data_IF_492776826157
#
_entry.id   IF_492776826157
#
_cell.length_a   1.000
_cell.length_b   1.000
_cell.length_c   1.000
_cell.angle_alpha   90.00
_cell.angle_beta   90.00
_cell.angle_gamma   90.00
#
_symmetry.space_group_name_H-M   'P 1'
#
loop_
_entity.id
_entity.type
_entity.pdbx_description
1 polymer ?
#
# COMPACT_ATOMS: atom_id res chain seq x y z
N UNK A 1 -0.04 -23.83 -15.64
CA UNK A 1 0.76 -22.87 -16.73
C UNK A 1 0.16 -21.32 -16.02
N UNK A 2 0.65 -20.94 -14.84
CA UNK A 2 0.09 -19.67 -14.27
C UNK A 2 0.94 -18.40 -14.26
N UNK A 3 0.35 -17.06 -14.69
CA UNK A 3 1.03 -16.09 -14.83
C UNK A 3 1.21 -15.16 -13.86
N UNK A 4 2.46 -14.76 -12.96
CA UNK A 4 2.86 -14.08 -12.19
C UNK A 4 3.84 -12.66 -12.21
N UNK A 5 3.81 -12.00 -11.50
CA UNK A 5 3.81 -10.48 -11.55
C UNK A 5 5.12 -10.33 -10.30
N UNK A 6 5.91 -9.21 -10.68
CA UNK A 6 6.77 -8.55 -9.82
C UNK A 6 6.76 -6.87 -9.71
N UNK A 7 6.31 -6.16 -9.04
CA UNK A 7 6.34 -5.04 -9.24
C UNK A 7 7.32 -4.16 -8.16
N UNK A 8 8.37 -3.09 -8.59
CA UNK A 8 9.32 -2.91 -7.91
C UNK A 8 8.88 -1.41 -8.01
N UNK A 9 8.94 -0.96 -7.00
CA UNK A 9 8.76 1.27 -6.69
C UNK A 9 10.05 1.09 -6.16
N UNK A 10 10.11 2.53 -6.61
CA UNK A 10 11.31 3.38 -6.33
C UNK A 10 10.89 4.80 -5.61
N UNK A 11 10.93 4.44 -4.52
CA UNK A 11 10.89 6.42 -3.87
C UNK A 11 12.13 7.14 -3.66
N UNK A 12 12.17 8.54 -3.64
CA UNK A 12 13.43 9.27 -3.01
C UNK A 12 12.92 10.35 -2.40
N UNK A 13 13.25 10.67 -1.56
CA UNK A 13 12.79 12.01 -0.34
C UNK A 13 13.95 12.48 0.37
N UNK A 14 13.48 13.55 1.34
CA UNK A 14 14.48 13.79 2.46
C UNK A 14 14.54 13.22 4.12
N UNK A 15 15.71 13.09 4.65
CA UNK A 15 15.50 12.41 5.98
C UNK A 15 14.80 13.58 6.73
N UNK A 16 15.04 15.10 6.22
CA UNK A 16 14.35 15.88 7.21
C UNK A 16 13.43 16.11 7.07
N UNK A 17 12.95 16.55 8.47
CA UNK A 17 11.04 16.52 8.25
C UNK A 17 11.13 18.39 8.19
N UNK A 18 10.45 18.74 7.60
CA UNK A 18 9.76 20.04 7.71
C UNK A 18 8.81 20.72 8.76
N UNK A 19 8.78 21.39 9.52
CA UNK A 19 8.09 22.21 10.38
C UNK A 19 6.80 22.62 9.96
N UNK A 20 6.51 23.20 8.78
CA UNK A 20 5.05 22.51 8.19
C UNK A 20 5.22 22.69 6.86
N UNK A 21 4.16 22.16 6.39
CA UNK A 21 3.69 21.01 5.84
C UNK A 21 4.18 22.42 4.42
N UNK A 22 4.16 23.95 4.21
CA UNK A 22 4.16 24.31 3.32
C UNK A 22 5.91 24.93 2.97
N UNK A 23 6.50 24.35 3.56
CA UNK A 23 7.75 24.57 3.68
C UNK A 23 8.71 23.51 2.65
N UNK A 24 9.74 23.97 2.20
CA UNK A 24 10.53 23.29 1.49
C UNK A 24 11.90 22.96 1.62
N UNK A 25 12.09 21.58 1.17
CA UNK A 25 13.36 20.89 1.36
C UNK A 25 14.53 21.91 0.46
N UNK A 26 15.59 22.33 1.06
CA UNK A 26 16.85 22.85 0.59
C UNK A 26 17.98 22.37 -0.02
N UNK A 27 18.13 21.12 0.44
CA UNK A 27 19.04 20.44 0.07
C UNK A 27 18.56 19.29 -0.83
N UNK A 28 19.56 18.42 -2.02
CA UNK A 28 18.83 17.25 -2.57
C UNK A 28 18.24 16.12 -2.12
N UNK A 29 17.14 15.56 -2.67
CA UNK A 29 16.92 14.62 -2.22
C UNK A 29 18.12 13.35 -1.38
N UNK A 30 17.92 13.19 0.05
CA UNK A 30 19.09 12.23 0.47
C UNK A 30 18.55 10.86 0.90
N UNK A 31 17.19 10.41 0.58
CA UNK A 31 16.58 8.86 1.04
C UNK A 31 16.34 8.49 -0.07
N UNK A 32 15.96 6.90 0.03
CA UNK A 32 15.81 6.64 -0.75
C UNK A 32 15.22 5.40 -0.07
N UNK A 33 13.92 4.80 -0.98
CA UNK A 33 13.37 3.52 -0.19
C UNK A 33 12.66 2.84 -1.42
N UNK A 34 13.31 1.33 -1.59
CA UNK A 34 12.77 0.53 -2.49
C UNK A 34 11.67 -0.82 -2.12
N UNK A 35 10.23 -0.33 -2.78
CA UNK A 35 9.74 -1.73 -2.35
C UNK A 35 9.52 -2.80 -3.81
N UNK A 36 9.30 -3.57 -3.30
CA UNK A 36 9.06 -5.02 -4.27
C UNK A 36 7.86 -5.75 -3.88
N UNK A 37 7.08 -5.64 -4.30
CA UNK A 37 5.65 -6.62 -4.61
C UNK A 37 5.43 -7.43 -5.45
N UNK A 38 4.89 -8.70 -4.86
CA UNK A 38 4.71 -9.88 -5.93
C UNK A 38 3.46 -10.35 -5.67
N UNK A 39 2.97 -11.33 -6.84
CA UNK A 39 1.88 -11.64 -6.44
C UNK A 39 1.23 -12.73 -7.72
N UNK A 40 -0.03 -12.82 -8.11
CA UNK A 40 -0.27 -14.12 -8.71
C UNK A 40 -0.14 -13.29 -10.44
N UNK A 41 -1.28 -13.56 -11.14
CA UNK A 41 -1.66 -12.32 -12.21
C UNK A 41 -1.75 -11.37 -12.26
N UNK A 42 -1.50 -10.24 -12.52
CA UNK A 42 -1.31 -8.74 -11.97
C UNK A 42 -2.85 -8.66 -11.96
N UNK A 43 -3.13 -8.61 -13.05
CA UNK A 43 -4.89 -7.98 -13.78
C UNK A 43 -6.10 -8.27 -13.16
N UNK A 44 -6.33 -9.92 -13.31
CA UNK A 44 -7.56 -10.28 -12.83
C UNK A 44 -7.29 -10.85 -11.02
N UNK A 45 -6.65 -12.20 -10.99
CA UNK A 45 -6.52 -12.86 -9.60
C UNK A 45 -5.34 -11.48 -8.51
N UNK A 46 -5.13 -10.98 -8.70
CA UNK A 46 -4.49 -10.26 -7.91
C UNK A 46 -5.53 -8.97 -7.52
N UNK A 47 -6.08 -8.33 -8.67
CA UNK A 47 -7.20 -7.38 -8.57
C UNK A 47 -8.24 -7.76 -7.66
N UNK A 48 -8.70 -8.85 -8.34
CA UNK A 48 -10.48 -9.60 -7.45
C UNK A 48 -9.63 -9.88 -5.98
N UNK A 49 -8.35 -10.22 -5.76
CA UNK A 49 -8.54 -10.60 -4.64
C UNK A 49 -8.46 -9.17 -3.41
N UNK A 50 -7.96 -8.16 -3.49
CA UNK A 50 -7.68 -7.31 -3.14
C UNK A 50 -9.63 -6.22 -3.17
N UNK A 51 -9.73 -6.66 -4.19
CA UNK A 51 -11.35 -6.15 -3.80
C UNK A 51 -12.75 -6.91 -3.21
N UNK A 52 -12.16 -8.21 -3.16
CA UNK A 52 -12.65 -9.16 -2.03
C UNK A 52 -12.09 -8.95 -0.70
N UNK A 53 -11.03 -8.36 -0.37
CA UNK A 53 -10.43 -8.01 0.76
C UNK A 53 -10.95 -6.43 1.08
N UNK A 54 -11.41 -6.16 0.26
CA UNK A 54 -11.55 -4.60 1.05
C UNK A 54 -12.91 -5.08 1.33
N UNK A 55 -13.96 -5.66 0.50
CA UNK A 55 -15.24 -6.04 0.72
C UNK A 55 -15.51 -6.13 2.00
N UNK A 56 -14.94 -7.15 2.44
CA UNK A 56 -14.66 -7.81 3.61
C UNK A 56 -13.99 -6.92 4.65
N UNK A 57 -13.20 -6.45 4.48
CA UNK A 57 -12.87 -4.91 5.96
C UNK A 57 -13.96 -4.26 6.09
N UNK A 58 -14.71 -3.67 4.89
CA UNK A 58 -15.40 -2.48 5.05
C UNK A 58 -17.09 -3.01 5.61
N UNK A 59 -16.94 -4.12 5.26
CA UNK A 59 -18.46 -4.93 6.18
C UNK A 59 -18.11 -5.43 7.58
N UNK A 60 -17.22 -5.97 7.88
CA UNK A 60 -16.62 -6.65 9.19
C UNK A 60 -15.61 -5.50 9.83
N UNK A 61 -15.14 -4.62 9.65
CA UNK A 61 -13.94 -3.75 10.11
C UNK A 61 -14.62 -2.20 10.00
N UNK A 62 -15.97 -1.88 9.76
CA UNK A 62 -15.87 -0.67 9.56
C UNK A 62 -15.47 0.51 11.03
N UNK A 63 -15.83 0.03 12.01
CA UNK A 63 -15.58 0.43 13.28
C UNK A 63 -13.51 0.91 13.52
N UNK A 64 -13.01 -0.15 12.73
CA UNK A 64 -12.28 0.77 12.78
C UNK A 64 -11.03 1.39 11.32
N UNK A 65 -12.35 1.79 10.67
CA UNK A 65 -11.81 2.61 9.45
C UNK A 65 -11.72 3.81 9.73
N UNK A 66 -10.78 5.17 9.37
CA UNK A 66 -10.87 6.01 10.23
C UNK A 66 -12.01 6.86 9.95
N UNK A 67 -12.23 6.85 8.72
CA UNK A 67 -13.09 7.79 8.38
C UNK A 67 -14.98 6.98 7.69
N UNK A 68 -15.85 7.21 8.15
CA UNK A 68 -17.31 6.73 8.48
C UNK A 68 -17.68 7.03 6.63
N UNK A 69 -17.17 7.91 5.40
CA UNK A 69 -18.09 7.75 4.42
C UNK A 69 -17.13 8.49 3.79
N UNK A 70 -17.68 8.75 2.41
CA UNK A 70 -16.91 9.93 1.55
C UNK A 70 -16.63 9.07 0.34
N UNK A 71 -15.49 9.80 -0.76
CA UNK A 71 -14.86 8.84 -1.54
C UNK A 71 -13.55 8.87 -1.15
N UNK A 72 -13.06 7.78 -0.79
CA UNK A 72 -11.93 7.29 -0.12
C UNK A 72 -10.53 7.23 -0.86
N UNK A 73 -9.31 7.05 -0.67
CA UNK A 73 -7.92 6.50 -1.52
C UNK A 73 -7.69 5.06 -0.40
N UNK A 74 -7.42 4.43 -1.38
CA UNK A 74 -7.29 2.40 0.05
C UNK A 74 -6.53 2.99 1.01
N UNK A 75 -5.53 3.84 0.81
CA UNK A 75 -4.35 4.29 2.03
C UNK A 75 -4.59 4.58 3.57
N UNK A 76 -6.04 5.44 3.00
CA UNK A 76 -6.92 6.24 3.83
C UNK A 76 -8.26 5.51 4.77
N UNK A 77 -8.56 4.57 3.53
CA UNK A 77 -9.80 3.74 3.91
C UNK A 77 -9.75 2.48 4.91
N UNK A 78 -8.30 1.89 4.17
CA UNK A 78 -7.69 0.76 4.42
C UNK A 78 -7.07 1.07 5.77
N UNK A 79 -6.74 1.67 6.32
CA UNK A 79 -5.80 2.05 7.62
C UNK A 79 -6.07 1.88 8.83
N UNK A 80 -5.47 0.92 9.83
CA UNK A 80 -5.56 0.00 10.76
C UNK A 80 -6.31 -0.81 10.52
N UNK A 81 -6.99 -1.32 9.64
CA UNK A 81 -7.77 -2.47 9.26
C UNK A 81 -6.87 -3.72 9.18
N UNK A 82 -7.64 -5.07 9.12
CA UNK A 82 -6.58 -6.52 8.81
C UNK A 82 -6.76 -6.47 6.80
N UNK A 83 -6.71 -5.58 6.54
CA UNK A 83 -6.76 -5.86 4.99
C UNK A 83 -5.14 -5.96 4.32
N UNK A 84 -3.86 -5.58 4.63
CA UNK A 84 -2.92 -6.12 4.40
C UNK A 84 -2.66 -7.09 5.04
N UNK A 85 -3.12 -7.71 5.80
CA UNK A 85 -2.61 -9.22 6.61
C UNK A 85 -3.51 -9.99 5.63
N UNK A 86 -4.71 -9.68 5.16
CA UNK A 86 -5.57 -10.80 4.80
C UNK A 86 -5.35 -11.13 3.38
N UNK A 87 -4.46 -10.01 2.24
CA UNK A 87 -3.51 -10.11 1.08
C UNK A 87 -2.62 -10.82 1.06
N UNK A 88 -2.23 -10.75 2.39
CA UNK A 88 -0.62 -11.35 2.42
C UNK A 88 -0.66 -12.93 2.45
N UNK A 89 -1.73 -13.14 3.09
CA UNK A 89 -2.24 -14.34 3.38
C UNK A 89 -2.74 -15.36 1.93
N UNK A 90 -2.35 -14.54 1.01
CA UNK A 90 -3.75 -14.51 -0.20
C UNK A 90 -2.77 -15.12 -1.60
N UNK A 91 -1.35 -14.92 -1.04
CA UNK A 91 -0.25 -14.95 -2.43
C UNK A 91 0.31 -13.75 -2.77
N UNK A 92 0.05 -12.90 -1.70
CA UNK A 92 0.67 -11.38 -2.29
C UNK A 92 2.32 -11.31 -0.90
N UNK A 93 3.26 -10.64 -1.34
CA UNK A 93 4.19 -10.59 -0.84
C UNK A 93 4.85 -9.28 -1.18
N UNK A 94 4.88 -8.25 -0.05
CA UNK A 94 5.53 -7.11 0.07
C UNK A 94 6.99 -7.49 0.91
N UNK A 95 8.39 -6.80 0.15
CA UNK A 95 9.49 -6.88 0.51
C UNK A 95 9.89 -4.88 0.51
N UNK A 96 10.60 -5.15 1.88
CA UNK A 96 11.75 -3.31 1.34
C UNK A 96 12.43 -3.68 1.26
N UNK A 97 13.27 -3.32 -0.10
CA UNK A 97 14.58 -4.24 -0.74
C UNK A 97 15.53 -3.09 -0.59
N UNK A 98 16.80 -2.93 -0.06
CA UNK A 98 18.16 -1.55 0.10
C UNK A 98 18.61 -2.49 -1.56
N UNK A 99 19.01 -0.96 -2.13
CA UNK A 99 19.50 -0.95 -3.45
C UNK A 99 21.03 -1.78 -3.25
#
# INVERSE_FOLDING_TARGET
MGCSFTMTMRGRGWTEKLAENTDRHAGPMDRSLTIQLAGPDPAYVTTAVCMVQVAVVVLKEQQKMVVKGGVLSPGVALDGTSFMERVLKRGFSVAVVSD
#
